data_IF_561699097469
#
_entry.id   IF_561699097469
#
_cell.length_a   1.000
_cell.length_b   1.000
_cell.length_c   1.000
_cell.angle_alpha   90.00
_cell.angle_beta   90.00
_cell.angle_gamma   90.00
#
_symmetry.space_group_name_H-M   'P 1'
#
loop_
_entity.id
_entity.type
_entity.pdbx_description
1 polymer ?
#
# COMPACT_ATOMS: atom_id res chain seq x y z
N UNK A 1 -12.29 -2.09 -46.56
CA UNK A 1 -13.61 -2.60 -45.71
C UNK A 1 -12.92 -4.46 -44.39
N UNK A 2 -12.34 -3.92 -43.51
CA UNK A 2 -13.27 -5.42 -42.32
C UNK A 2 -13.26 -6.36 -42.67
N UNK A 3 -12.74 -7.05 -41.84
CA UNK A 3 -12.76 -7.79 -40.32
C UNK A 3 -11.96 -8.82 -40.34
N UNK A 4 -11.07 -8.72 -39.43
CA UNK A 4 -10.43 -9.66 -38.89
C UNK A 4 -9.35 -9.43 -37.67
N UNK A 5 -10.08 -8.87 -36.56
CA UNK A 5 -9.69 -8.52 -35.24
C UNK A 5 -10.46 -9.27 -34.07
N UNK A 6 -11.07 -9.93 -33.94
CA UNK A 6 -11.84 -10.56 -33.37
C UNK A 6 -12.12 -12.04 -32.80
N UNK A 7 -10.51 -12.70 -33.14
CA UNK A 7 -10.88 -13.66 -32.93
C UNK A 7 -8.83 -14.05 -31.81
N UNK A 8 -8.67 -13.27 -31.23
CA UNK A 8 -7.14 -13.45 -30.16
C UNK A 8 -7.65 -12.95 -29.20
N UNK A 9 -8.60 -13.00 -28.28
CA UNK A 9 -9.04 -13.03 -27.04
C UNK A 9 -9.98 -14.06 -26.15
N UNK A 10 -9.06 -14.85 -26.81
CA UNK A 10 -9.77 -16.45 -26.05
C UNK A 10 -9.35 -17.55 -25.18
N UNK A 11 -7.89 -17.35 -24.73
CA UNK A 11 -6.73 -18.17 -24.30
C UNK A 11 -6.49 -17.34 -23.24
N UNK A 12 -6.80 -16.85 -21.98
CA UNK A 12 -6.08 -16.88 -21.07
C UNK A 12 -7.27 -16.99 -19.62
N UNK A 13 -7.50 -18.81 -20.16
CA UNK A 13 -7.93 -19.43 -18.62
C UNK A 13 -7.33 -18.93 -17.55
N UNK A 14 -7.38 -18.10 -16.90
CA UNK A 14 -6.69 -17.90 -15.62
C UNK A 14 -7.82 -19.06 -15.10
N UNK A 15 -6.97 -20.30 -14.84
CA UNK A 15 -7.55 -21.00 -13.24
C UNK A 15 -7.61 -20.21 -12.33
N UNK A 16 -9.47 -19.70 -12.14
CA UNK A 16 -9.27 -19.95 -10.46
C UNK A 16 -9.38 -20.72 -9.38
N UNK A 17 -7.66 -20.93 -9.62
CA UNK A 17 -7.98 -21.56 -8.15
C UNK A 17 -8.32 -21.23 -7.42
N UNK A 18 -9.10 -20.75 -6.67
CA UNK A 18 -9.49 -20.69 -5.36
C UNK A 18 -8.78 -21.56 -4.40
N UNK A 19 -7.32 -20.65 -4.52
CA UNK A 19 -6.75 -21.61 -2.75
C UNK A 19 -7.28 -20.37 -1.81
N UNK A 20 -8.01 -21.49 -0.95
CA UNK A 20 -8.22 -21.16 0.25
C UNK A 20 -6.71 -20.35 0.94
N UNK A 21 -6.23 -19.70 1.13
CA UNK A 21 -5.03 -19.18 1.41
C UNK A 21 -5.80 -18.28 2.66
N UNK A 22 -5.23 -19.62 3.35
CA UNK A 22 -5.40 -19.29 5.27
C UNK A 22 -4.83 -18.19 5.20
N UNK A 23 -5.81 -17.43 6.11
CA UNK A 23 -4.90 -16.44 6.13
C UNK A 23 -4.30 -16.24 7.43
N UNK A 24 -2.81 -15.30 7.19
CA UNK A 24 -1.36 -14.94 7.82
C UNK A 24 -2.12 -15.00 9.24
N UNK A 25 -1.64 -16.00 10.24
CA UNK A 25 -1.80 -15.80 11.63
C UNK A 25 -1.72 -14.86 12.36
N UNK A 26 -0.72 -13.98 11.77
CA UNK A 26 -0.15 -12.72 11.96
C UNK A 26 -0.93 -11.11 11.88
N UNK A 27 -1.96 -11.79 10.89
CA UNK A 27 -3.34 -11.08 10.39
C UNK A 27 -3.75 -10.76 11.68
N UNK A 28 -4.71 -12.21 11.45
CA UNK A 28 -5.42 -12.54 12.68
C UNK A 28 -5.44 -11.96 14.00
N UNK A 29 -4.41 -12.36 14.74
CA UNK A 29 -3.67 -11.80 15.90
C UNK A 29 -3.47 -10.25 15.93
N UNK A 30 -2.74 -9.32 15.07
CA UNK A 30 -3.01 -7.63 14.63
C UNK A 30 -4.55 -7.82 14.89
N UNK A 31 -5.46 -7.88 13.87
CA UNK A 31 -6.83 -7.73 13.99
C UNK A 31 -7.39 -7.52 15.77
N UNK A 32 -7.19 -8.78 16.05
CA UNK A 32 -7.84 -8.83 17.26
C UNK A 32 -7.21 -8.45 18.08
N UNK A 33 -5.52 -7.33 18.15
CA UNK A 33 -5.01 -6.44 19.48
C UNK A 33 -5.88 -5.26 18.92
N UNK A 34 -5.64 -4.79 16.96
CA UNK A 34 -6.05 -3.28 17.09
C UNK A 34 -7.57 -3.55 17.74
N UNK A 35 -8.61 -4.15 17.98
CA UNK A 35 -9.52 -4.01 17.88
C UNK A 35 -9.96 -3.97 19.63
N UNK A 36 -9.24 -4.32 20.90
CA UNK A 36 -8.40 -3.85 22.15
C UNK A 36 -7.85 -3.13 22.51
N UNK A 37 -7.12 -2.56 21.45
CA UNK A 37 -6.06 -1.53 21.81
C UNK A 37 -6.35 -0.14 20.97
N UNK A 38 -5.27 0.95 21.43
CA UNK A 38 -5.27 2.06 20.70
C UNK A 38 -4.13 1.85 19.75
N UNK A 39 -3.75 3.20 18.80
CA UNK A 39 -2.96 3.26 17.98
C UNK A 39 -1.72 3.04 18.64
N UNK A 40 -1.44 3.52 19.30
CA UNK A 40 0.26 3.72 20.07
C UNK A 40 0.44 2.08 20.71
N UNK A 41 -0.66 1.58 21.12
CA UNK A 41 -0.34 0.07 21.50
C UNK A 41 0.12 -0.82 20.26
N UNK A 42 -0.84 -0.75 19.22
CA UNK A 42 -0.89 -1.56 18.35
C UNK A 42 0.71 -1.44 17.41
N UNK A 43 1.21 0.01 17.18
CA UNK A 43 2.43 -0.04 16.89
C UNK A 43 3.78 -0.48 17.82
N UNK A 44 3.15 -0.36 18.82
CA UNK A 44 4.16 -0.67 19.77
C UNK A 44 4.74 -2.92 19.45
N UNK A 45 3.14 -3.06 19.44
CA UNK A 45 2.87 -4.97 19.07
C UNK A 45 3.59 -5.03 17.59
N UNK A 46 3.68 -4.13 16.95
CA UNK A 46 4.28 -4.67 15.29
C UNK A 46 5.64 -5.29 15.39
N UNK A 47 6.59 -5.27 16.29
CA UNK A 47 7.44 -5.80 16.76
C UNK A 47 7.45 -6.27 17.40
N UNK A 48 6.80 -7.06 18.46
CA UNK A 48 6.83 -7.75 19.36
C UNK A 48 6.95 -9.06 19.00
N UNK A 49 7.84 -10.01 20.03
CA UNK A 49 7.92 -11.14 19.58
C UNK A 49 6.50 -11.88 19.39
N UNK A 50 5.44 -11.55 20.26
CA UNK A 50 4.50 -12.60 20.09
C UNK A 50 3.23 -12.34 19.01
N UNK A 51 3.87 -11.46 18.13
CA UNK A 51 3.25 -10.77 16.78
C UNK A 51 4.18 -12.33 15.90
N UNK A 52 5.89 -11.77 16.22
CA UNK A 52 6.46 -12.73 15.45
C UNK A 52 6.75 -12.35 14.21
N UNK A 53 6.85 -10.76 13.56
CA UNK A 53 7.31 -10.31 12.78
C UNK A 53 8.90 -10.12 12.68
N UNK A 54 9.38 -10.21 11.46
CA UNK A 54 10.89 -9.62 11.14
C UNK A 54 11.74 -8.14 11.75
N UNK A 55 10.57 -7.50 10.88
CA UNK A 55 10.62 -5.99 11.25
C UNK A 55 9.63 -5.33 11.25
N UNK A 56 9.78 -3.63 11.54
CA UNK A 56 8.51 -3.06 11.15
C UNK A 56 7.77 -3.04 9.72
N UNK A 57 8.77 -2.49 8.60
CA UNK A 57 8.32 -2.60 7.70
C UNK A 57 7.78 -3.99 7.42
N UNK A 58 7.79 -4.94 7.56
CA UNK A 58 7.16 -6.35 7.00
C UNK A 58 5.71 -5.94 8.39
N UNK A 59 5.71 -5.72 9.01
CA UNK A 59 4.74 -4.96 10.09
C UNK A 59 3.80 -4.32 9.68
N UNK A 60 4.16 -3.75 8.66
CA UNK A 60 3.20 -2.57 8.03
C UNK A 60 2.17 -3.49 7.17
N UNK A 61 2.40 -4.39 6.08
CA UNK A 61 1.72 -5.12 5.34
C UNK A 61 0.81 -5.99 6.50
N UNK A 62 0.81 -6.64 7.09
CA UNK A 62 -0.34 -7.24 8.09
C UNK A 62 -1.15 -6.52 8.83
N UNK A 63 -0.67 -4.96 9.06
CA UNK A 63 -1.19 -4.22 9.32
C UNK A 63 -2.37 -3.29 9.02
N UNK A 64 -2.21 -3.11 7.49
CA UNK A 64 -3.03 -3.06 6.17
C UNK A 64 -4.24 -3.76 6.30
N UNK A 65 -3.68 -5.05 6.02
CA UNK A 65 -4.85 -6.42 5.87
C UNK A 65 -5.77 -6.87 7.28
N UNK A 66 -5.24 -6.34 8.91
CA UNK A 66 -5.49 -6.08 10.09
C UNK A 66 -7.05 -4.92 9.91
N UNK A 67 -6.86 -4.27 9.69
CA UNK A 67 -6.66 -2.53 9.99
C UNK A 67 -7.69 -2.21 8.53
N UNK A 68 -7.91 -2.90 7.65
CA UNK A 68 -8.60 -2.35 7.01
C UNK A 68 -9.46 -3.59 6.42
N UNK A 69 -10.84 -3.39 5.64
CA UNK A 69 -11.66 -4.24 4.92
C UNK A 69 -11.35 -4.18 3.29
N UNK A 70 -11.24 -5.50 3.06
CA UNK A 70 -10.56 -5.49 1.48
C UNK A 70 -12.13 -5.14 0.28
N UNK A 71 -13.13 -5.21 0.67
CA UNK A 71 -14.15 -5.21 0.09
C UNK A 71 -14.58 -3.60 -0.24
N UNK A 72 -13.91 -2.99 0.72
CA UNK A 72 -14.50 -1.40 0.57
C UNK A 72 -13.49 -0.08 0.06
N UNK A 73 -14.04 1.05 -0.73
CA UNK A 73 -12.76 1.77 -1.15
C UNK A 73 -11.80 2.26 0.26
N UNK A 74 -10.63 2.13 -0.04
CA UNK A 74 -9.25 2.48 0.55
C UNK A 74 -9.34 3.58 1.02
N UNK A 75 -9.44 4.46 0.67
CA UNK A 75 -9.42 6.12 1.19
C UNK A 75 -10.15 6.47 1.79
N UNK A 76 -11.80 6.44 2.37
CA UNK A 76 -12.18 6.61 3.48
C UNK A 76 -11.64 6.01 4.36
N UNK A 77 -10.91 4.22 4.51
CA UNK A 77 -10.31 3.79 5.13
C UNK A 77 -9.05 4.25 5.68
N UNK A 78 -8.35 5.16 5.05
CA UNK A 78 -7.51 5.50 5.75
C UNK A 78 -7.71 7.08 6.54
N UNK A 79 -8.97 7.19 5.73
CA UNK A 79 -8.81 8.86 7.09
C UNK A 79 -9.70 7.99 8.30
N UNK A 80 -10.31 7.38 8.38
CA UNK A 80 -10.49 6.46 9.67
C UNK A 80 -9.44 5.90 10.33
N UNK A 81 -8.70 5.42 9.36
CA UNK A 81 -7.89 4.69 10.41
C UNK A 81 -6.24 5.72 10.75
N UNK A 82 -6.26 6.53 10.23
CA UNK A 82 -5.31 7.65 10.21
C UNK A 82 -4.33 7.58 11.50
N UNK A 83 -4.73 7.54 12.88
CA UNK A 83 -3.89 7.22 14.31
C UNK A 83 -2.86 6.10 14.05
N UNK A 84 -3.72 5.05 13.56
CA UNK A 84 -2.75 3.44 13.47
C UNK A 84 -1.62 3.49 12.54
N UNK A 85 -1.82 4.49 11.37
CA UNK A 85 -0.93 4.56 10.87
C UNK A 85 -0.40 5.39 10.66
N UNK A 86 0.01 6.75 11.47
CA UNK A 86 0.67 7.85 12.17
C UNK A 86 1.29 7.22 13.36
N UNK A 87 1.13 6.45 14.33
CA UNK A 87 1.72 5.65 15.34
C UNK A 87 2.74 4.71 14.41
N UNK A 88 2.25 3.97 13.19
CA UNK A 88 3.12 3.27 12.91
C UNK A 88 4.27 3.30 12.16
N UNK A 89 4.12 4.68 11.64
CA UNK A 89 5.40 5.21 10.69
C UNK A 89 5.96 6.41 11.58
N UNK A 90 6.86 6.34 12.66
CA UNK A 90 7.38 7.65 12.69
C UNK A 90 7.83 7.94 11.97
N UNK A 91 9.27 7.47 10.89
CA UNK A 91 10.46 7.68 10.53
C UNK A 91 10.09 7.70 8.60
N UNK A 92 10.46 8.46 7.87
CA UNK A 92 11.02 8.57 6.59
C UNK A 92 11.09 6.85 6.13
N UNK A 93 11.89 6.20 6.96
CA UNK A 93 11.88 4.56 6.22
C UNK A 93 11.05 4.18 6.22
N UNK A 94 9.69 4.44 7.41
CA UNK A 94 8.58 3.25 7.79
C UNK A 94 7.31 4.11 6.54
N UNK A 95 7.70 5.25 6.75
CA UNK A 95 6.68 6.05 5.73
C UNK A 95 7.02 5.29 4.61
N UNK A 96 8.06 5.42 3.52
CA UNK A 96 8.23 4.39 2.23
C UNK A 96 8.38 3.33 2.52
N UNK A 97 8.34 2.32 3.61
CA UNK A 97 7.99 1.22 3.54
C UNK A 97 5.91 1.20 3.56
N UNK A 98 5.18 2.16 4.29
CA UNK A 98 4.01 1.59 4.09
C UNK A 98 3.73 2.13 2.73
N UNK A 99 3.71 2.80 2.19
CA UNK A 99 3.87 3.14 0.41
C UNK A 99 3.87 1.80 -0.07
N UNK A 100 5.29 1.19 0.01
CA UNK A 100 5.35 -0.22 -0.59
C UNK A 100 4.40 -1.52 -0.08
N UNK A 101 4.04 -1.32 1.29
CA UNK A 101 2.76 -1.97 1.85
C UNK A 101 1.26 -1.85 0.94
N UNK A 102 1.36 -0.50 0.83
CA UNK A 102 -0.28 -0.13 -0.14
C UNK A 102 0.07 -0.69 -1.24
N UNK A 103 1.03 -0.86 -1.98
CA UNK A 103 1.36 -1.44 -2.85
C UNK A 103 1.30 -2.88 -3.30
N UNK A 104 1.66 -3.77 -2.03
CA UNK A 104 1.31 -5.40 -1.81
C UNK A 104 -0.48 -5.18 -2.05
N UNK A 105 -0.36 -4.82 -1.21
CA UNK A 105 -1.94 -4.62 -0.50
C UNK A 105 -3.23 -4.48 -1.71
N UNK A 106 -2.99 -3.41 -1.96
CA UNK A 106 -3.64 -3.33 -3.66
C UNK A 106 -3.45 -4.14 -4.68
N UNK A 107 -2.38 -5.56 -4.89
CA UNK A 107 -2.06 -6.37 -5.45
C UNK A 107 -2.83 -7.53 -5.32
N UNK A 108 -2.48 -7.76 -3.84
CA UNK A 108 -2.86 -9.18 -3.55
C UNK A 108 -4.22 -9.47 -2.75
N UNK A 109 -4.34 -8.56 -1.90
CA UNK A 109 -5.93 -8.20 -0.82
C UNK A 109 -6.75 -7.46 -1.42
N UNK A 110 -6.77 -5.99 -1.39
CA UNK A 110 -8.06 -4.97 -1.85
C UNK A 110 -7.46 -4.62 -2.86
N UNK A 111 -7.54 -5.90 -4.36
CA UNK A 111 -7.46 -5.39 -6.12
C UNK A 111 -8.20 -4.35 -6.59
N UNK A 112 -9.21 -3.87 -5.58
CA UNK A 112 -10.07 -2.59 -6.30
C UNK A 112 -9.07 -1.42 -5.91
N UNK A 113 -8.17 -1.36 -5.65
CA UNK A 113 -7.23 -0.16 -4.89
C UNK A 113 -6.42 0.38 -6.41
N UNK A 114 -5.95 -1.32 -6.90
CA UNK A 114 -5.28 -0.54 -8.24
C UNK A 114 -4.76 0.40 -9.20
N UNK A 115 -6.45 0.22 -9.37
CA UNK A 115 -6.79 1.18 -10.46
C UNK A 115 -6.60 2.91 -9.92
N UNK A 116 -6.82 2.61 -9.02
CA UNK A 116 -7.08 4.61 -7.77
C UNK A 116 -6.08 4.31 -6.92
N UNK A 117 -4.87 4.17 -7.46
CA UNK A 117 -3.18 3.89 -6.44
C UNK A 117 -3.35 5.66 -6.28
N UNK A 118 -3.33 6.42 -7.41
CA UNK A 118 -3.08 7.97 -7.72
C UNK A 118 -4.29 8.83 -6.53
N UNK A 119 -5.11 8.20 -6.39
CA UNK A 119 -6.25 8.33 -4.93
C UNK A 119 -5.65 8.19 -3.73
N UNK A 120 -5.23 7.40 -3.74
CA UNK A 120 -4.66 6.49 -2.79
C UNK A 120 -3.37 7.04 -1.93
N UNK A 121 -2.76 7.28 -3.06
CA UNK A 121 -1.39 8.64 -2.81
C UNK A 121 -1.29 9.84 -2.07
N UNK A 122 -2.59 10.55 -3.03
CA UNK A 122 -2.90 11.49 -2.67
C UNK A 122 -3.60 11.82 -1.05
N UNK A 123 -4.69 10.39 -0.78
CA UNK A 123 -4.90 10.60 0.32
C UNK A 123 -3.75 10.73 1.55
N UNK A 124 -3.01 9.82 1.46
CA UNK A 124 -1.89 9.47 2.34
C UNK A 124 -1.33 10.93 2.60
N UNK A 125 -0.40 11.87 1.36
CA UNK A 125 -0.22 13.00 1.08
C UNK A 125 -0.99 14.37 1.79
N UNK A 126 -2.15 14.25 1.52
CA UNK A 126 -3.20 15.26 2.62
C UNK A 126 -3.57 15.13 3.71
N UNK A 127 -2.82 13.66 4.42
CA UNK A 127 -3.25 13.73 5.74
C UNK A 127 -1.96 13.44 6.56
N UNK A 128 -0.99 14.01 5.85
CA UNK A 128 0.16 14.16 6.20
C UNK A 128 1.20 12.73 6.81
N UNK A 129 0.66 11.68 6.18
CA UNK A 129 0.98 10.48 6.55
C UNK A 129 2.23 9.70 6.07
N UNK A 130 2.40 10.26 4.53
CA UNK A 130 3.62 10.66 4.17
C UNK A 130 3.93 11.86 3.77
N UNK A 131 5.28 12.01 3.72
CA UNK A 131 6.05 13.39 2.99
C UNK A 131 6.19 13.40 1.72
N UNK A 132 6.26 14.31 0.74
CA UNK A 132 6.34 14.81 -0.61
C UNK A 132 7.96 14.10 -1.31
N UNK A 133 8.91 14.84 -0.28
CA UNK A 133 10.34 13.80 -0.53
C UNK A 133 10.26 12.19 -0.38
N UNK A 134 9.74 11.87 0.14
CA UNK A 134 9.71 10.16 0.55
C UNK A 134 8.82 9.26 -0.64
N UNK A 135 7.63 10.34 -1.22
CA UNK A 135 7.15 9.94 -2.12
C UNK A 135 7.85 9.85 -3.38
N UNK A 136 8.71 10.99 -3.26
CA UNK A 136 9.37 11.30 -5.09
C UNK A 136 10.54 9.86 -4.40
N UNK A 137 11.18 9.84 -3.76
CA UNK A 137 11.73 8.92 -3.67
C UNK A 137 11.78 7.59 -3.52
N UNK A 138 10.22 7.05 -3.43
CA UNK A 138 9.80 6.10 -3.12
C UNK A 138 9.84 5.59 -4.51
N UNK A 139 8.68 6.72 -5.57
CA UNK A 139 8.86 6.38 -7.12
C UNK A 139 9.70 6.00 -7.86
N UNK A 140 10.81 6.29 -7.73
CA UNK A 140 12.45 6.02 -8.17
C UNK A 140 12.90 4.88 -7.31
N UNK A 141 13.00 4.33 -6.43
CA UNK A 141 13.71 3.44 -5.87
C UNK A 141 13.02 1.95 -5.71
N UNK A 142 12.50 1.48 -6.62
CA UNK A 142 11.69 0.23 -7.05
C UNK A 142 12.02 -0.82 -6.13
N UNK A 143 13.76 -1.19 -5.84
CA UNK A 143 14.26 -2.27 -4.95
C UNK A 143 13.65 -2.49 -3.63
N UNK A 144 13.33 -1.09 -2.83
CA UNK A 144 13.12 -0.80 -1.85
C UNK A 144 11.80 -1.68 -1.68
N UNK A 145 10.49 -1.72 -2.46
CA UNK A 145 9.60 -3.21 -2.31
C UNK A 145 9.88 -4.69 -2.07
N UNK A 146 10.96 -4.77 -2.45
CA UNK A 146 11.83 -5.83 -1.68
C UNK A 146 12.01 -6.36 -0.80
N UNK A 147 12.19 -5.50 0.52
CA UNK A 147 12.52 -5.65 1.52
C UNK A 147 10.93 -5.60 2.79
N UNK A 148 10.00 -6.03 1.49
CA UNK A 148 8.31 -6.54 1.99
C UNK A 148 7.66 -7.45 1.29
N UNK A 149 8.63 -8.24 0.43
CA UNK A 149 8.52 -9.39 -0.19
C UNK A 149 7.69 -9.16 -1.54
N UNK A 150 7.84 -7.25 -1.99
CA UNK A 150 6.91 -7.11 -3.17
C UNK A 150 7.97 -7.23 -4.48
N UNK A 151 7.31 -8.33 -5.57
CA UNK A 151 8.29 -8.11 -6.64
C UNK A 151 8.52 -6.68 -7.57
N UNK A 152 9.54 -6.58 -7.81
CA UNK A 152 9.31 -5.32 -8.23
C UNK A 152 9.02 -4.85 -9.79
N UNK A 153 8.57 -5.88 -10.59
CA UNK A 153 7.85 -5.93 -11.82
C UNK A 153 6.37 -5.93 -10.81
N UNK A 154 5.82 -5.92 -9.74
CA UNK A 154 4.43 -5.45 -9.54
C UNK A 154 4.48 -3.96 -9.10
N UNK A 155 5.61 -3.76 -7.98
CA UNK A 155 5.64 -2.58 -7.57
C UNK A 155 5.99 -1.37 -8.68
N UNK A 156 6.56 -1.35 -9.82
CA UNK A 156 6.94 -0.69 -11.01
C UNK A 156 5.26 -0.75 -11.85
N UNK A 157 4.47 -2.31 -12.12
CA UNK A 157 2.95 -2.07 -12.33
C UNK A 157 2.16 -0.64 -11.09
N UNK A 158 2.28 -0.47 -10.29
CA UNK A 158 1.58 -0.06 -9.31
C UNK A 158 1.90 1.29 -9.37
N UNK A 159 3.06 1.68 -9.58
CA UNK A 159 3.54 3.04 -9.28
C UNK A 159 3.37 4.02 -10.88
N UNK A 160 3.23 3.05 -11.68
CA UNK A 160 3.04 3.72 -12.91
C UNK A 160 1.31 4.03 -13.17
N UNK A 161 0.21 3.58 -11.94
CA UNK A 161 -1.12 4.14 -11.21
C UNK A 161 -0.74 5.07 -10.61
N UNK A 162 0.19 5.59 -10.29
CA UNK A 162 0.54 7.19 -9.93
C UNK A 162 0.85 8.16 -10.38
N UNK A 163 1.14 7.80 -11.34
CA UNK A 163 2.23 8.85 -12.58
C UNK A 163 1.84 10.20 -12.69
N UNK A 164 0.13 10.49 -12.71
CA UNK A 164 -0.28 12.05 -12.39
C UNK A 164 -0.12 12.63 -11.47
N UNK A 165 -0.03 12.05 -9.89
CA UNK A 165 0.16 12.12 -8.50
C UNK A 165 1.44 12.93 -8.59
N UNK A 166 2.20 11.84 -9.54
CA UNK A 166 3.46 12.03 -9.45
C UNK A 166 3.96 13.60 -10.10
N UNK A 167 3.85 13.78 -11.21
CA UNK A 167 3.81 14.65 -12.06
C UNK A 167 3.14 15.94 -11.21
N UNK A 168 2.04 16.22 -10.74
CA UNK A 168 1.45 16.65 -9.94
C UNK A 168 2.39 17.78 -8.92
N UNK A 169 2.74 16.14 -8.35
CA UNK A 169 4.18 16.93 -7.21
C UNK A 169 5.35 17.97 -7.54
N UNK A 170 5.65 17.12 -8.42
CA UNK A 170 6.75 17.92 -9.47
C UNK A 170 6.47 19.18 -9.52
N UNK A 171 5.31 19.70 -10.46
CA UNK A 171 4.81 20.62 -11.20
C UNK A 171 4.67 21.77 -9.75
N UNK A 172 4.41 21.04 -8.58
CA UNK A 172 3.70 22.02 -7.49
C UNK A 172 5.33 22.50 -6.66
N UNK A 173 6.24 22.24 -6.97
CA UNK A 173 7.85 22.61 -6.56
C UNK A 173 8.25 23.51 -7.34
N UNK A 174 7.76 23.62 -8.46
CA UNK A 174 8.75 24.35 -9.80
C UNK A 174 7.43 25.83 -9.33
N UNK A 175 7.02 26.22 -8.83
CA UNK A 175 6.02 27.13 -8.71
C UNK A 175 6.49 28.17 -7.37
N UNK A 176 7.00 27.05 -6.94
CA UNK A 176 7.75 28.27 -5.20
C UNK A 176 9.03 28.37 -5.60
N UNK A 177 9.83 27.99 -6.49
CA UNK A 177 11.07 28.61 -6.98
C UNK A 177 11.34 29.88 -7.98
N UNK A 178 9.90 29.85 -7.98
CA UNK A 178 9.93 31.43 -9.08
C UNK A 178 9.69 32.96 -8.58
N UNK A 179 9.52 33.10 -7.11
CA UNK A 179 9.51 34.52 -6.68
C UNK A 179 10.70 35.23 -5.94
#
# INVERSE_FOLDING_TARGET
MVTVVAEKMKDANIEEESSEEEEDPRVSKLRAYAAKNDAAKTAEYLISDTLGVESKELGLVFLLEAIFDEDEPIPPQIKAKKDFLVAACPSDQLQRALLCAFERYVTETATSGFKVFSLILSTLYELDLVEEDIIKKWNVDVDAASNIEVEPKVAQAVRKQAAKFIDWLEDSDDDEDSD
#
